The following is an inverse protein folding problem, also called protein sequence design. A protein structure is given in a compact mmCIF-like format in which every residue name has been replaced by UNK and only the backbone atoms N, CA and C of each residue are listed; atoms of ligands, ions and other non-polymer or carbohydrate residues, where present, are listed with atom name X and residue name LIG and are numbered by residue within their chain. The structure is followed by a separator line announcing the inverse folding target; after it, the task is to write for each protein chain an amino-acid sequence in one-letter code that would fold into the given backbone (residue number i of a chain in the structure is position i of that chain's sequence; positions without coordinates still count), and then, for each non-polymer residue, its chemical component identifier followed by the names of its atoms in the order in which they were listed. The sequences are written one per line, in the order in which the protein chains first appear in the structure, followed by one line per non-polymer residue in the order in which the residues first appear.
data_IF_535158731526
#
_entry.id   IF_535158731526
#
_cell.length_a   1.000
_cell.length_b   1.000
_cell.length_c   1.000
_cell.angle_alpha   90.00
_cell.angle_beta   90.00
_cell.angle_gamma   90.00
#
_symmetry.space_group_name_H-M   'P 1'
#
loop_
_entity.id
_entity.type
_entity.pdbx_description
1 polymer ?
#
# COMPACT_ATOMS: atom_id res chain seq x y z
N UNK A 1 11.92 6.71 -27.23
CA UNK A 1 13.14 6.65 -26.37
C UNK A 1 12.60 6.72 -25.02
N UNK A 2 12.84 5.21 -24.25
CA UNK A 2 12.33 5.10 -23.43
C UNK A 2 12.15 4.83 -22.13
N UNK A 3 11.51 5.50 -21.61
CA UNK A 3 11.60 5.58 -20.15
C UNK A 3 11.20 4.29 -19.53
N UNK A 4 12.31 3.54 -18.56
CA UNK A 4 11.79 2.18 -18.33
C UNK A 4 11.67 2.65 -16.60
N UNK A 5 10.46 2.54 -16.56
CA UNK A 5 9.86 2.77 -14.98
C UNK A 5 10.36 2.05 -14.11
N UNK A 6 11.15 2.12 -13.46
CA UNK A 6 11.45 1.22 -12.67
C UNK A 6 10.81 1.60 -11.28
N UNK A 7 9.79 1.24 -11.36
CA UNK A 7 8.76 1.30 -10.05
C UNK A 7 9.85 0.23 -8.90
N UNK A 8 10.58 0.73 -8.51
CA UNK A 8 11.32 -0.05 -7.48
C UNK A 8 9.81 0.04 -6.51
N UNK A 9 9.67 -1.62 -5.97
CA UNK A 9 8.56 -1.20 -4.57
C UNK A 9 9.17 -1.03 -3.45
N UNK A 10 8.56 0.08 -3.67
CA UNK A 10 8.68 1.29 -2.36
C UNK A 10 8.14 0.55 -1.14
N UNK A 11 8.73 -0.10 -0.13
CA UNK A 11 8.85 -0.59 0.80
C UNK A 11 7.39 0.90 1.68
N UNK A 12 6.61 0.19 2.33
CA UNK A 12 5.68 0.92 3.81
C UNK A 12 6.24 1.67 4.06
N UNK A 13 6.43 2.91 3.90
CA UNK A 13 6.57 3.88 5.34
C UNK A 13 6.15 3.34 6.98
N UNK A 14 6.97 3.60 7.98
CA UNK A 14 6.54 3.27 9.25
C UNK A 14 6.87 4.26 9.98
N UNK A 15 5.13 4.98 10.59
CA UNK A 15 5.37 6.04 11.61
C UNK A 15 5.21 6.17 12.96
N UNK A 16 5.72 7.37 13.35
CA UNK A 16 5.09 6.80 15.53
C UNK A 16 4.03 7.43 15.08
N UNK A 17 3.05 7.53 16.34
CA UNK A 17 1.67 8.46 16.16
C UNK A 17 1.99 10.11 16.31
N UNK A 18 3.36 10.13 16.80
CA UNK A 18 3.70 11.46 16.81
C UNK A 18 3.91 11.92 15.53
N UNK A 19 4.50 11.54 14.39
CA UNK A 19 4.70 11.85 13.14
C UNK A 19 3.43 12.22 12.40
N UNK A 20 2.48 10.94 13.02
CA UNK A 20 1.23 11.47 12.29
C UNK A 20 0.54 12.51 12.46
N UNK A 21 0.76 12.75 14.35
CA UNK A 21 -0.04 14.14 14.83
C UNK A 21 0.87 15.05 14.25
N UNK A 22 1.80 15.33 13.89
CA UNK A 22 2.49 16.40 12.90
C UNK A 22 2.14 16.42 11.76
N UNK A 23 1.60 15.69 11.25
CA UNK A 23 1.48 15.42 9.68
C UNK A 23 -0.33 15.88 9.83
N UNK A 24 -1.09 16.07 10.32
CA UNK A 24 -2.33 16.11 10.62
C UNK A 24 -2.62 17.43 10.75
N UNK A 25 -1.81 18.69 11.41
CA UNK A 25 -1.63 19.97 11.68
C UNK A 25 -1.86 20.63 10.22
N UNK A 26 -2.28 21.53 9.90
CA UNK A 26 -3.25 22.84 9.37
C UNK A 26 -2.99 22.76 7.69
N UNK A 27 -2.08 22.45 7.66
CA UNK A 27 -1.92 22.53 5.95
C UNK A 27 -1.73 21.69 5.16
N UNK A 28 -2.79 20.60 5.35
CA UNK A 28 -2.59 18.82 4.80
C UNK A 28 -4.74 19.25 4.23
N UNK A 29 -4.91 20.32 4.13
CA UNK A 29 -6.32 20.39 2.84
C UNK A 29 -6.98 19.18 2.02
N UNK A 30 -5.41 18.31 1.95
CA UNK A 30 -6.15 17.29 1.20
C UNK A 30 -5.98 15.79 1.97
N UNK A 31 -6.04 15.84 3.25
CA UNK A 31 -6.61 14.77 3.67
C UNK A 31 -7.88 14.23 3.84
N UNK A 32 -8.16 12.63 3.58
CA UNK A 32 -9.39 12.42 4.12
C UNK A 32 -9.04 10.75 4.74
N UNK A 33 -9.79 10.72 6.25
CA UNK A 33 -10.22 9.86 6.83
C UNK A 33 -11.35 9.27 6.30
N UNK A 34 -11.31 7.94 6.19
CA UNK A 34 -12.27 7.29 5.76
C UNK A 34 -12.47 5.94 7.29
N UNK A 35 -13.23 5.73 7.78
CA UNK A 35 -13.71 4.71 8.52
C UNK A 35 -13.93 3.07 8.18
N UNK A 36 -13.62 2.09 8.78
CA UNK A 36 -13.49 0.72 8.54
C UNK A 36 -14.94 0.41 7.54
N UNK A 37 -16.03 0.88 8.29
CA UNK A 37 -17.34 0.61 7.72
C UNK A 37 -17.97 1.62 6.50
N UNK A 38 -17.44 2.53 6.34
CA UNK A 38 -17.24 3.77 5.46
C UNK A 38 -17.47 3.26 3.90
N UNK A 39 -18.50 3.39 3.18
CA UNK A 39 -18.50 3.01 1.84
C UNK A 39 -17.95 4.44 0.88
N UNK A 40 -17.14 3.78 -0.32
CA UNK A 40 -16.07 4.66 -1.05
C UNK A 40 -16.77 5.50 -1.90
N UNK A 41 -18.03 4.53 -2.39
CA UNK A 41 -18.81 4.98 -3.95
C UNK A 41 -19.36 6.42 -3.65
N UNK A 42 -20.20 7.19 -2.13
CA UNK A 42 -19.92 8.67 -1.70
C UNK A 42 -18.55 9.25 -2.13
N UNK A 43 -17.56 9.26 -1.46
CA UNK A 43 -16.14 9.44 -1.24
C UNK A 43 -15.66 10.24 -2.46
N UNK A 44 -16.00 9.02 -3.78
CA UNK A 44 -15.59 9.54 -5.19
C UNK A 44 -14.78 10.61 -5.47
N UNK A 45 -15.32 12.22 -5.02
CA UNK A 45 -14.85 13.72 -5.52
C UNK A 45 -13.84 13.87 -4.70
N UNK A 46 -13.68 13.43 -3.23
CA UNK A 46 -12.96 13.75 -2.39
C UNK A 46 -11.53 12.65 -2.45
N UNK A 47 -11.28 11.12 -2.63
CA UNK A 47 -10.88 10.85 -3.02
C UNK A 47 -10.16 10.96 -4.44
N UNK A 48 -10.63 11.83 -5.15
CA UNK A 48 -9.80 12.22 -6.50
C UNK A 48 -9.26 13.35 -5.83
N UNK A 49 -9.24 14.25 -5.15
CA UNK A 49 -8.59 15.36 -4.21
C UNK A 49 -7.56 15.35 -3.46
N UNK A 50 -7.54 14.25 -2.67
CA UNK A 50 -7.44 13.87 -1.61
C UNK A 50 -5.27 13.42 -2.10
N UNK A 51 -4.68 13.94 -1.12
CA UNK A 51 -3.34 13.42 -1.17
C UNK A 51 -2.41 12.55 -0.31
N UNK A 52 -3.76 12.25 0.87
CA UNK A 52 -3.49 11.25 1.31
C UNK A 52 -4.84 10.73 1.87
N UNK A 53 -4.78 10.01 2.51
CA UNK A 53 -6.16 8.60 2.70
C UNK A 53 -5.81 7.97 4.05
N UNK A 54 -6.56 7.95 4.91
CA UNK A 54 -6.19 7.74 6.25
C UNK A 54 -7.26 6.58 6.43
N UNK A 55 -6.87 5.34 6.19
CA UNK A 55 -8.26 4.07 6.61
C UNK A 55 -8.02 3.75 8.26
N UNK A 56 -8.67 3.75 8.88
CA UNK A 56 -8.73 3.26 10.10
C UNK A 56 -9.16 1.62 10.83
N UNK A 57 -8.16 1.44 11.30
CA UNK A 57 -7.88 -0.07 11.89
C UNK A 57 -8.67 -0.03 13.17
N UNK A 58 -10.11 -0.03 13.82
CA UNK A 58 -10.48 0.36 14.94
C UNK A 58 -9.96 -1.02 15.93
N UNK A 59 -9.61 -2.29 15.15
CA UNK A 59 -8.97 -3.59 15.58
C UNK A 59 -8.29 -3.61 14.89
N UNK A 60 -7.27 -4.49 15.34
CA UNK A 60 -5.95 -5.79 14.77
C UNK A 60 -7.27 -6.61 14.07
N UNK A 61 -8.19 -7.38 14.51
CA UNK A 61 -8.95 -7.83 13.82
C UNK A 61 -9.63 -7.80 12.51
N UNK A 62 -10.01 -6.07 12.63
CA UNK A 62 -10.63 -5.74 11.33
C UNK A 62 -10.00 -5.71 9.93
N UNK A 63 -10.83 -6.40 9.08
CA UNK A 63 -10.25 -7.22 7.70
C UNK A 63 -10.82 -5.74 6.72
N UNK A 64 -11.20 -4.95 6.86
CA UNK A 64 -12.31 -4.35 6.10
C UNK A 64 -11.47 -3.02 5.46
N UNK A 65 -10.80 -2.47 5.97
CA UNK A 65 -9.71 -1.48 5.37
C UNK A 65 -8.34 -2.39 4.73
N UNK A 66 -8.51 -3.39 4.95
CA UNK A 66 -7.64 -4.06 3.56
C UNK A 66 -8.69 -3.86 2.11
N UNK A 67 -9.74 -4.30 2.31
CA UNK A 67 -10.61 -4.29 1.02
C UNK A 67 -10.34 -2.89 0.65
N UNK A 68 -10.75 -2.32 1.74
CA UNK A 68 -11.03 -0.68 0.92
C UNK A 68 -9.85 -0.01 0.47
N UNK A 69 -8.71 -0.42 0.82
CA UNK A 69 -6.86 -0.14 0.44
C UNK A 69 -6.83 -0.77 -1.06
N UNK A 70 -7.54 -2.41 -1.48
CA UNK A 70 -7.62 -2.72 -2.43
C UNK A 70 -8.43 -1.86 -3.64
N UNK A 71 -9.20 -1.48 -3.40
CA UNK A 71 -10.80 -0.86 -4.10
C UNK A 71 -10.19 0.47 -4.37
N UNK A 72 -9.36 1.29 -3.41
CA UNK A 72 -8.89 3.19 -3.75
C UNK A 72 -7.36 2.95 -4.46
N UNK A 73 -6.98 1.68 -4.80
CA UNK A 73 -5.83 1.45 -5.81
C UNK A 73 -6.65 1.25 -7.01
N UNK A 74 -7.37 -0.10 -7.14
CA UNK A 74 -7.83 -0.53 -8.56
C UNK A 74 -8.82 -0.32 -9.12
N UNK A 75 -9.75 0.37 -8.39
CA UNK A 75 -11.07 0.90 -8.46
C UNK A 75 -11.42 2.41 -8.94
N UNK A 76 -10.83 3.41 -8.00
CA UNK A 76 -10.66 4.25 -7.75
C UNK A 76 -8.98 5.48 -8.54
N UNK A 77 -8.13 4.36 -8.64
CA UNK A 77 -7.20 4.60 -9.38
C UNK A 77 -6.15 5.70 -8.19
N UNK A 78 -6.88 5.78 -6.70
CA UNK A 78 -5.94 6.80 -5.78
C UNK A 78 -4.02 6.57 -5.81
N UNK A 79 -3.07 7.26 -5.96
CA UNK A 79 -2.04 7.25 -6.48
C UNK A 79 -1.30 7.86 -4.94
N UNK A 80 -1.73 8.68 -4.27
CA UNK A 80 -1.34 9.44 -3.31
C UNK A 80 -0.98 8.26 -1.93
N UNK A 81 -0.73 8.94 -0.70
CA UNK A 81 -0.27 8.49 0.05
C UNK A 81 -1.66 7.54 0.90
N UNK A 82 -1.38 6.42 1.00
CA UNK A 82 -2.60 5.97 1.74
C UNK A 82 -1.90 5.27 3.40
N UNK A 83 -2.81 5.62 4.22
CA UNK A 83 -1.70 5.29 5.34
C UNK A 83 -2.89 4.29 6.22
N UNK A 84 -2.05 3.48 6.68
CA UNK A 84 -2.98 2.45 7.88
C UNK A 84 -2.97 3.36 9.52
N UNK A 85 -4.15 3.80 9.65
CA UNK A 85 -4.01 4.32 11.66
C UNK A 85 -4.96 3.44 12.53
N UNK A 86 -4.59 3.55 13.65
CA UNK A 86 -5.63 2.68 15.01
C UNK A 86 -4.56 1.68 15.21
N UNK A 87 -5.14 0.43 15.27
CA UNK A 87 -4.37 -0.88 15.84
C UNK A 87 -3.75 -1.92 14.89
N UNK A 88 -2.70 -1.23 14.48
CA UNK A 88 -1.42 -1.55 13.40
C UNK A 88 -0.22 -2.53 14.11
N UNK A 89 -0.49 -3.98 13.58
CA UNK A 89 0.76 -4.91 13.99
C UNK A 89 1.56 -4.86 13.01
N UNK A 90 3.11 -5.41 13.29
CA UNK A 90 4.44 -5.50 12.46
C UNK A 90 4.14 -6.65 11.78
N UNK A 91 3.33 -8.00 11.82
CA UNK A 91 2.91 -8.44 10.91
C UNK A 91 1.76 -8.57 10.34
N UNK A 92 1.15 -7.96 9.88
CA UNK A 92 0.20 -7.17 9.47
C UNK A 92 0.80 -6.39 7.91
N UNK A 93 2.05 -5.73 8.19
CA UNK A 93 2.89 -4.45 7.44
C UNK A 93 2.69 -5.23 5.91
N UNK A 94 3.19 -6.28 6.41
CA UNK A 94 3.61 -7.09 5.21
C UNK A 94 2.20 -7.38 4.08
N UNK A 95 1.18 -7.59 4.59
CA UNK A 95 -0.42 -7.67 4.04
C UNK A 95 -0.33 -6.47 3.73
N UNK A 96 -0.09 -5.16 4.51
CA UNK A 96 -0.69 -3.66 3.93
C UNK A 96 0.20 -3.44 2.77
N UNK A 97 1.24 -3.50 2.72
CA UNK A 97 1.92 -3.45 1.22
C UNK A 97 1.44 -3.89 0.32
N UNK A 98 1.01 -5.35 0.39
CA UNK A 98 0.41 -5.99 -0.50
C UNK A 98 -1.16 -5.42 -1.00
N UNK A 99 -1.68 -4.93 -0.18
CA UNK A 99 -3.12 -4.45 -0.76
C UNK A 99 -3.10 -3.15 -1.16
N UNK A 100 -1.73 -2.54 -1.05
CA UNK A 100 -1.85 -1.32 -1.24
C UNK A 100 -1.39 -0.10 -0.63
N UNK A 101 -0.94 -0.51 0.38
CA UNK A 101 -0.33 0.86 1.88
C UNK A 101 0.73 1.41 1.25
N UNK A 102 0.84 2.48 1.70
CA UNK A 102 2.05 3.34 1.19
C UNK A 102 2.69 3.54 2.65
N UNK A 103 1.91 4.38 3.75
CA UNK A 103 2.27 3.71 5.26
C UNK A 103 1.44 3.80 6.15
N UNK A 104 2.22 3.16 7.47
CA UNK A 104 1.76 2.47 8.18
C UNK A 104 2.03 3.48 9.68
N UNK A 105 0.90 4.00 10.59
CA UNK A 105 1.07 4.37 11.71
C UNK A 105 1.40 2.83 12.79
N UNK A 106 2.16 3.24 13.45
CA UNK A 106 2.19 2.00 14.33
C UNK A 106 2.71 2.23 15.81
N UNK A 107 2.24 1.67 16.84
CA UNK A 107 1.71 1.99 18.52
C UNK A 107 3.49 2.60 18.84
N UNK A 108 2.89 3.56 20.06
CA UNK A 108 4.31 4.15 20.51
C UNK A 108 5.52 2.88 20.94
N UNK A 109 4.77 1.89 21.57
CA UNK A 109 5.72 0.63 22.13
C UNK A 109 6.43 -0.05 20.91
N UNK A 110 6.12 0.12 19.94
CA UNK A 110 6.69 -0.74 18.58
C UNK A 110 8.14 0.14 18.34
N UNK A 111 8.81 -0.46 18.32
CA UNK A 111 10.68 -0.49 17.73
C UNK A 111 10.16 -0.48 15.92
N UNK A 112 10.45 0.68 15.36
CA UNK A 112 9.95 0.91 14.34
C UNK A 112 11.29 -0.41 13.23
N UNK A 113 12.62 -0.02 14.08
CA UNK A 113 13.86 -0.69 13.38
C UNK A 113 13.82 -1.88 13.74
N UNK A 114 12.71 -2.66 14.63
CA UNK A 114 12.34 -4.48 14.96
C UNK A 114 11.60 -4.24 13.85
N UNK A 115 10.58 -3.48 13.29
CA UNK A 115 9.12 -3.90 12.27
C UNK A 115 9.80 -3.41 11.14
N UNK A 116 10.97 -2.70 10.69
CA UNK A 116 11.64 -2.80 9.21
C UNK A 116 12.11 -3.86 9.16
N UNK A 117 12.97 -4.30 9.56
CA UNK A 117 13.62 -5.79 9.79
C UNK A 117 12.80 -7.03 9.80
N UNK A 118 12.14 -7.03 10.07
CA UNK A 118 10.49 -7.82 10.12
C UNK A 118 10.45 -7.72 8.71
N UNK A 119 9.85 -6.56 8.29
CA UNK A 119 9.35 -5.91 6.36
C UNK A 119 10.78 -6.82 5.78
N UNK A 120 11.65 -6.75 5.64
CA UNK A 120 12.79 -7.03 5.23
C UNK A 120 13.76 -8.55 4.92
N UNK A 121 12.94 -9.59 5.72
CA UNK A 121 13.10 -10.77 5.77
C UNK A 121 12.26 -11.02 4.50
N UNK A 122 11.18 -10.69 4.26
CA UNK A 122 10.08 -10.92 3.07
C UNK A 122 10.40 -10.06 2.11
N UNK A 123 11.61 -10.42 0.89
CA UNK A 123 11.92 -9.48 0.68
C UNK A 123 11.13 -9.36 -1.17
N UNK A 124 9.65 -10.35 -0.94
CA UNK A 124 9.11 -9.99 -2.27
C UNK A 124 8.04 -10.85 -2.20
N UNK A 125 6.45 -10.86 -3.18
CA UNK A 125 5.39 -11.55 -2.74
C UNK A 125 5.17 -13.01 -4.36
N UNK A 126 4.87 -13.58 -4.19
CA UNK A 126 4.78 -15.21 -5.04
C UNK A 126 3.67 -14.66 -5.94
N UNK A 127 2.59 -13.39 -5.70
CA UNK A 127 1.21 -13.32 -6.17
C UNK A 127 1.41 -11.93 -6.04
N UNK A 128 0.70 -11.29 -7.05
CA UNK A 128 0.59 -9.65 -7.47
C UNK A 128 0.13 -8.96 -6.40
N UNK A 129 0.31 -7.12 -5.86
CA UNK A 129 0.03 -6.51 -5.01
C UNK A 129 -0.95 -5.43 -5.46
N UNK A 130 -1.43 -4.65 -4.86
CA UNK A 130 -2.58 -3.80 -5.75
C UNK A 130 -2.01 -2.77 -5.99
N UNK A 131 -0.28 -2.41 -5.95
CA UNK A 131 0.06 -1.40 -7.14
C UNK A 131 0.63 -1.79 -8.24
N UNK A 132 0.59 -2.74 -8.90
CA UNK A 132 1.42 -2.81 -9.53
C UNK A 132 -0.29 -3.27 -11.19
N UNK A 133 -0.10 -2.21 -12.04
CA UNK A 133 -0.86 -2.55 -12.98
C UNK A 133 -0.90 -3.32 -14.22
N UNK A 134 0.52 -3.78 -14.49
CA UNK A 134 0.82 -4.77 -15.29
C UNK A 134 1.51 -5.86 -14.88
N UNK A 135 1.15 -6.67 -15.44
CA UNK A 135 1.53 -8.23 -15.20
C UNK A 135 3.26 -8.08 -15.98
N UNK A 136 3.98 -8.58 -14.97
CA UNK A 136 5.87 -9.16 -15.24
C UNK A 136 4.95 -10.45 -16.09
N UNK A 137 5.07 -10.24 -17.50
CA UNK A 137 4.72 -11.53 -18.40
C UNK A 137 6.34 -12.32 -17.87
N UNK A 138 5.70 -13.45 -17.59
CA UNK A 138 7.08 -14.41 -17.17
C UNK A 138 7.77 -14.33 -18.52
N UNK A 139 9.37 -14.03 -18.27
CA UNK A 139 10.15 -14.12 -18.81
C UNK A 139 11.15 -15.05 -18.94
N UNK A 140 10.44 -16.37 -18.25
CA UNK A 140 11.12 -17.82 -17.91
C UNK A 140 10.27 -18.40 -19.46
N UNK A 141 9.05 -17.74 -19.76
CA UNK A 141 8.46 -18.62 -21.16
C UNK A 141 8.99 -18.63 -21.96
N UNK A 142 9.80 -17.92 -23.02
CA UNK A 142 9.97 -16.98 -23.93
C UNK A 142 11.31 -17.96 -24.52
N UNK A 143 12.10 -18.89 -23.88
CA UNK A 143 13.07 -19.13 -24.18
C UNK A 143 12.82 -20.12 -24.86
N UNK A 144 11.56 -21.07 -24.72
CA UNK A 144 11.31 -22.33 -24.82
C UNK A 144 10.54 -22.43 -26.19
N UNK A 145 10.67 -21.72 -27.38
CA UNK A 145 10.26 -21.58 -28.57
C UNK A 145 10.77 -21.15 -29.95
N UNK A 146 12.31 -21.04 -29.23
CA UNK A 146 13.22 -20.26 -30.68
C UNK A 146 14.26 -21.32 -31.19
N UNK A 147 14.22 -22.97 -30.62
CA UNK A 147 15.38 -23.87 -31.06
C UNK A 147 14.38 -25.23 -31.85
N UNK A 148 13.31 -24.90 -32.23
CA UNK A 148 13.29 -25.72 -33.30
C UNK A 148 12.92 -25.02 -34.42
N UNK A 149 13.44 -24.05 -35.27
CA UNK A 149 13.22 -23.70 -36.67
C UNK A 149 14.92 -23.62 -37.16
N UNK A 150 16.01 -24.58 -37.31
CA UNK A 150 17.33 -23.58 -38.49
C UNK A 150 18.32 -24.88 -37.97
N UNK A 151 18.24 -25.63 -39.39
CA UNK A 151 19.03 -26.41 -39.64
C UNK A 151 19.33 -27.98 -39.25
#
# INVERSE_FOLDING_TARGET
MNQETSIAHARIRLLTPADHAEDTQPHDDATLTIGNDEELAPLAAQIAQAARIDLQFPSFTDGRAYSQAYLLRKRFGFAGDLRATGEVLVDQLLLMERTGFSSAVLADDTEIAAARRQLDRFPGFYQRDARTATPPHDTAATAATAAAAGK
#
